data_IF_918387774432
#
_entry.id   IF_918387774432
#
_cell.length_a   1.000
_cell.length_b   1.000
_cell.length_c   1.000
_cell.angle_alpha   90.00
_cell.angle_beta   90.00
_cell.angle_gamma   90.00
#
_symmetry.space_group_name_H-M   'P 1'
#
loop_
_entity.id
_entity.type
_entity.pdbx_description
1 polymer ?
#
# COMPACT_ATOMS: atom_id res chain seq x y z
N UNK A 1 -6.25 24.54 -19.10
CA UNK A 1 -7.59 25.15 -17.95
C UNK A 1 -7.65 23.82 -17.00
N UNK A 2 -7.16 23.93 -15.69
CA UNK A 2 -7.29 23.32 -14.67
C UNK A 2 -7.94 22.81 -13.99
N UNK A 3 -9.02 21.50 -14.01
CA UNK A 3 -10.07 21.20 -13.58
C UNK A 3 -10.32 20.95 -11.75
N UNK A 4 -11.01 21.44 -11.77
CA UNK A 4 -11.14 21.27 -10.22
C UNK A 4 -12.66 20.10 -9.83
N UNK A 5 -12.28 19.85 -8.75
CA UNK A 5 -12.62 18.71 -8.29
C UNK A 5 -13.49 18.77 -6.36
N UNK A 6 -14.73 18.57 -6.44
CA UNK A 6 -15.55 18.54 -5.04
C UNK A 6 -14.62 16.95 -4.34
N UNK A 7 -14.41 17.05 -3.29
CA UNK A 7 -13.72 16.05 -1.92
C UNK A 7 -14.54 14.71 -2.53
N UNK A 8 -15.92 14.17 -2.92
CA UNK A 8 -16.96 13.41 -3.11
C UNK A 8 -16.18 13.17 -4.12
N UNK A 9 -15.98 13.79 -5.52
CA UNK A 9 -15.38 13.42 -6.52
C UNK A 9 -14.11 12.94 -6.32
N UNK A 10 -13.24 13.78 -5.88
CA UNK A 10 -12.09 13.03 -5.72
C UNK A 10 -12.01 11.63 -5.24
N UNK A 11 -12.87 11.42 -3.82
CA UNK A 11 -12.61 9.76 -3.29
C UNK A 11 -13.09 9.36 -4.27
N UNK A 12 -14.42 9.07 -5.31
CA UNK A 12 -15.06 8.04 -5.77
C UNK A 12 -13.65 7.83 -6.99
N UNK A 13 -13.32 9.08 -7.31
CA UNK A 13 -11.97 8.86 -8.68
C UNK A 13 -10.74 7.77 -7.89
N UNK A 14 -10.23 8.70 -6.74
CA UNK A 14 -9.54 7.54 -6.22
C UNK A 14 -9.59 6.28 -5.26
N UNK A 15 -11.53 5.85 -5.29
CA UNK A 15 -11.43 4.95 -4.61
C UNK A 15 -11.38 4.80 -3.20
N UNK A 16 -11.63 5.77 -2.71
CA UNK A 16 -11.71 5.94 -1.29
C UNK A 16 -13.00 6.34 -0.73
N UNK A 17 -12.93 6.33 0.45
CA UNK A 17 -14.52 7.31 1.31
C UNK A 17 -13.85 9.03 1.35
N UNK A 18 -15.15 9.69 1.74
CA UNK A 18 -14.86 10.79 1.42
C UNK A 18 -14.15 10.95 3.05
N UNK A 19 -14.24 10.18 4.03
CA UNK A 19 -13.52 10.62 5.43
C UNK A 19 -12.12 10.20 5.11
N UNK A 20 -11.88 9.36 3.85
CA UNK A 20 -10.60 8.47 4.13
C UNK A 20 -9.92 10.11 3.33
N UNK A 21 -10.76 10.66 2.65
CA UNK A 21 -10.00 11.65 1.68
C UNK A 21 -9.93 13.02 2.72
N UNK A 22 -10.27 13.44 3.66
CA UNK A 22 -10.30 14.31 4.99
C UNK A 22 -9.37 13.66 6.01
N UNK A 23 -9.16 12.39 6.29
CA UNK A 23 -8.54 12.08 7.22
C UNK A 23 -6.85 12.19 6.61
N UNK A 24 -6.61 11.57 5.26
CA UNK A 24 -5.25 12.24 4.42
C UNK A 24 -5.23 13.75 4.66
N UNK A 25 -5.69 14.82 4.23
CA UNK A 25 -5.66 16.02 4.66
C UNK A 25 -5.36 16.40 6.02
N UNK A 26 -6.18 15.73 7.21
CA UNK A 26 -5.53 15.97 8.20
C UNK A 26 -4.02 15.43 9.05
N UNK A 27 -4.10 14.74 8.32
CA UNK A 27 -1.87 14.15 8.55
C UNK A 27 -1.13 15.03 7.56
N UNK A 28 -1.40 15.56 7.17
CA UNK A 28 -0.94 16.73 5.97
C UNK A 28 -0.24 16.08 4.79
N UNK A 29 -0.97 14.82 4.47
CA UNK A 29 -0.07 14.29 3.44
C UNK A 29 -0.80 14.91 2.06
N UNK A 30 -2.10 15.80 1.58
CA UNK A 30 -2.41 15.87 0.76
C UNK A 30 -2.17 17.96 0.73
N UNK A 31 -2.12 18.48 -0.34
CA UNK A 31 -2.00 20.12 0.49
C UNK A 31 -3.48 20.52 0.35
N UNK A 32 -3.42 21.88 0.96
CA UNK A 32 -4.40 22.41 1.19
C UNK A 32 -5.07 22.49 0.50
N UNK A 33 -6.47 22.16 0.82
CA UNK A 33 -7.52 22.61 -0.62
C UNK A 33 -7.64 24.25 -0.33
N UNK A 34 -7.72 24.82 -1.74
CA UNK A 34 -8.60 26.16 -1.30
C UNK A 34 -10.15 25.99 -1.27
N UNK A 35 -10.81 26.70 -0.63
CA UNK A 35 -11.87 26.88 -0.62
C UNK A 35 -12.52 27.68 -1.89
N UNK A 36 -13.84 27.91 -2.04
CA UNK A 36 -14.45 28.53 -2.95
C UNK A 36 -15.11 29.49 -1.97
N UNK A 37 -15.22 30.88 -2.40
CA UNK A 37 -16.27 31.71 -1.36
C UNK A 37 -17.51 30.74 -0.88
N UNK A 38 -17.88 29.85 -2.04
CA UNK A 38 -19.35 29.01 -0.94
C UNK A 38 -18.62 28.43 0.07
N UNK A 39 -17.61 28.43 0.53
CA UNK A 39 -16.96 27.40 1.98
C UNK A 39 -16.60 25.80 1.28
N UNK A 40 -16.87 25.46 0.07
CA UNK A 40 -16.09 24.10 -0.16
C UNK A 40 -14.70 24.16 -0.71
N UNK A 41 -14.37 23.25 -0.51
CA UNK A 41 -13.26 22.78 -0.86
C UNK A 41 -12.84 22.74 -2.39
N UNK A 42 -11.90 23.16 -3.05
CA UNK A 42 -11.52 22.29 -4.71
C UNK A 42 -10.00 21.81 -4.15
N UNK A 43 -10.13 21.01 -5.05
CA UNK A 43 -9.01 19.65 -5.65
C UNK A 43 -8.71 20.13 -6.71
N UNK A 44 -7.62 19.49 -7.33
CA UNK A 44 -6.95 19.18 -8.29
C UNK A 44 -6.78 18.10 -9.05
N UNK A 45 -6.59 17.60 -10.32
CA UNK A 45 -6.43 16.21 -10.70
C UNK A 45 -4.91 15.77 -9.69
N UNK A 46 -3.82 16.53 -9.53
CA UNK A 46 -2.80 15.86 -8.71
C UNK A 46 -3.16 15.53 -7.41
N UNK A 47 -4.26 16.38 -6.65
CA UNK A 47 -4.78 15.47 -5.53
C UNK A 47 -5.28 14.39 -5.73
N UNK A 48 -6.11 13.70 -6.86
CA UNK A 48 -6.58 12.75 -6.99
C UNK A 48 -5.66 11.31 -6.91
N UNK A 49 -4.26 11.91 -7.71
CA UNK A 49 -3.22 10.93 -8.15
C UNK A 49 -2.81 10.88 -6.71
N UNK A 50 -2.23 11.94 -5.73
CA UNK A 50 -1.96 11.82 -4.75
C UNK A 50 -2.36 10.65 -3.70
N UNK A 51 -3.57 11.05 -3.83
CA UNK A 51 -4.82 10.17 -2.66
C UNK A 51 -4.60 8.56 -2.93
N UNK A 52 -4.73 8.25 -4.77
CA UNK A 52 -4.47 6.81 -5.32
C UNK A 52 -2.75 6.91 -4.72
N UNK A 53 -1.78 7.12 -4.79
CA UNK A 53 -0.51 6.73 -4.56
C UNK A 53 -1.07 6.60 -3.12
N UNK A 54 -0.93 7.30 -2.26
CA UNK A 54 -1.19 7.04 -0.74
C UNK A 54 -2.40 5.22 -0.53
N UNK A 55 -3.31 5.42 -0.93
CA UNK A 55 -4.04 4.18 -1.05
C UNK A 55 -2.78 3.22 -1.63
N UNK A 56 -2.30 3.05 -2.67
CA UNK A 56 -1.82 1.88 -3.20
C UNK A 56 -0.62 1.51 -2.42
N UNK A 57 0.22 2.79 -1.23
CA UNK A 57 1.72 2.65 -0.81
C UNK A 57 0.97 1.87 0.83
N UNK A 58 -0.13 2.13 1.23
CA UNK A 58 -0.81 1.40 2.59
C UNK A 58 -0.87 0.19 1.93
N UNK A 59 -1.90 0.13 0.59
CA UNK A 59 -2.18 -1.55 0.37
C UNK A 59 -1.30 -2.42 0.57
N UNK A 60 0.45 -1.88 0.25
CA UNK A 60 1.72 -2.49 -0.11
C UNK A 60 2.75 -2.42 1.47
N UNK A 61 2.24 -2.29 2.30
CA UNK A 61 2.50 -2.04 3.59
C UNK A 61 3.28 -0.84 4.33
N UNK A 62 2.81 0.05 3.38
CA UNK A 62 3.70 1.28 3.63
C UNK A 62 2.91 2.06 4.82
N UNK A 63 3.75 2.37 6.27
CA UNK A 63 2.94 3.43 6.98
C UNK A 63 2.57 5.01 6.33
N UNK A 64 1.58 5.06 6.97
CA UNK A 64 1.38 7.14 6.76
C UNK A 64 2.52 7.74 7.15
N UNK A 65 3.43 7.38 8.68
CA UNK A 65 4.61 8.20 8.64
C UNK A 65 6.13 8.35 7.37
N UNK A 66 6.27 6.76 6.88
CA UNK A 66 6.70 6.25 5.97
C UNK A 66 6.32 7.26 4.68
N UNK A 67 4.88 7.42 4.64
CA UNK A 67 4.71 8.21 3.44
C UNK A 67 4.63 9.79 3.68
N UNK A 68 4.73 9.96 4.72
CA UNK A 68 4.44 11.16 4.93
C UNK A 68 6.31 11.76 4.55
N UNK A 69 6.85 11.14 5.13
CA UNK A 69 8.19 11.18 5.08
C UNK A 69 8.32 11.57 3.34
N UNK A 70 7.88 10.95 2.75
CA UNK A 70 8.18 10.82 0.74
C UNK A 70 7.54 12.10 0.73
N UNK A 71 6.48 13.06 0.83
CA UNK A 71 6.30 13.71 0.84
C UNK A 71 6.72 14.97 1.55
N UNK A 72 7.62 15.13 2.43
CA UNK A 72 8.19 16.13 3.69
C UNK A 72 9.71 16.72 2.94
N UNK A 73 10.07 15.99 1.63
CA UNK A 73 11.07 16.78 1.01
C UNK A 73 10.98 17.14 0.32
N UNK A 74 11.95 19.08 0.73
CA UNK A 74 11.75 20.07 0.32
C UNK A 74 13.12 20.62 -0.02
N UNK A 75 12.81 21.77 -0.65
CA UNK A 75 13.94 22.97 -0.94
C UNK A 75 15.03 22.23 -2.17
N UNK A 76 15.85 23.15 -2.28
CA UNK A 76 17.05 22.96 -3.18
C UNK A 76 17.27 21.57 -3.99
N UNK A 77 17.57 20.78 -3.01
CA UNK A 77 18.10 19.13 -2.60
C UNK A 77 17.02 18.34 -3.18
N UNK A 78 15.90 18.84 -3.57
CA UNK A 78 14.55 17.96 -3.62
C UNK A 78 14.68 16.95 -4.47
N UNK A 79 15.44 16.85 -5.70
CA UNK A 79 14.86 16.08 -6.72
C UNK A 79 16.53 14.65 -6.02
N UNK A 80 17.03 15.61 -4.76
CA UNK A 80 18.17 14.28 -4.31
C UNK A 80 17.73 13.31 -3.37
N UNK A 81 17.02 14.55 -3.01
CA UNK A 81 16.26 13.95 -1.43
C UNK A 81 15.57 13.03 -1.80
N UNK A 82 14.36 12.66 -3.31
CA UNK A 82 13.27 11.87 -3.44
C UNK A 82 14.72 10.86 -4.18
N UNK A 83 15.29 11.24 -4.72
CA UNK A 83 16.41 10.15 -5.10
C UNK A 83 16.83 8.83 -4.26
N UNK A 84 16.64 9.59 -2.81
CA UNK A 84 17.50 8.23 -2.11
C UNK A 84 16.44 7.79 -1.50
N UNK A 85 15.53 8.51 -0.78
CA UNK A 85 13.95 7.85 -0.45
C UNK A 85 13.47 6.57 -1.60
N UNK A 86 13.79 7.10 -2.91
CA UNK A 86 12.93 6.51 -3.48
C UNK A 86 14.26 4.58 -3.82
N UNK A 87 15.29 4.85 -3.46
CA UNK A 87 16.29 3.60 -3.60
C UNK A 87 15.98 2.98 -1.98
N UNK A 88 16.18 3.64 -1.35
CA UNK A 88 15.59 2.87 -0.20
C UNK A 88 14.37 2.25 -0.08
N UNK A 89 12.79 2.47 -0.88
CA UNK A 89 12.00 2.11 -0.68
C UNK A 89 11.77 0.71 -1.32
N UNK A 90 12.28 1.28 -3.12
CA UNK A 90 12.41 0.11 -3.58
C UNK A 90 13.64 -1.06 -3.14
N UNK A 91 14.90 -1.01 -2.30
CA UNK A 91 15.86 -2.00 -1.92
C UNK A 91 14.68 -2.63 -0.29
N UNK A 92 13.79 -2.20 -0.07
CA UNK A 92 12.71 -2.62 0.86
C UNK A 92 12.03 -3.48 0.47
N UNK A 93 11.35 -2.83 -0.85
CA UNK A 93 10.22 -3.60 -1.53
C UNK A 93 10.68 -4.94 -1.90
N UNK A 94 12.01 -5.09 -2.92
CA UNK A 94 12.90 -5.92 -3.36
C UNK A 94 12.80 -7.63 -2.17
N UNK A 95 13.12 -6.89 -0.65
CA UNK A 95 13.81 -7.47 0.22
C UNK A 95 12.28 -7.81 0.53
N UNK A 96 10.66 -7.82 0.85
CA UNK A 96 9.44 -7.96 0.97
C UNK A 96 9.22 -8.83 -0.18
N UNK A 97 9.90 -8.83 -1.54
CA UNK A 97 9.18 -9.53 -2.56
C UNK A 97 10.17 -10.60 -2.10
N UNK A 98 11.64 -11.21 -2.28
CA UNK A 98 12.24 -12.20 -1.87
C UNK A 98 11.31 -13.15 -1.06
N UNK A 99 11.13 -12.22 0.24
CA UNK A 99 10.49 -12.94 1.56
C UNK A 99 9.20 -13.36 1.02
N UNK A 100 8.64 -13.37 0.58
CA UNK A 100 7.55 -13.67 -0.49
C UNK A 100 7.73 -14.30 -1.40
N UNK A 101 8.54 -14.45 -2.35
CA UNK A 101 8.67 -15.64 -2.93
C UNK A 101 9.25 -16.96 -2.38
N UNK A 102 10.13 -16.93 -0.96
CA UNK A 102 10.74 -17.80 -0.59
C UNK A 102 9.36 -18.63 0.57
N UNK A 103 8.77 -17.84 0.69
CA UNK A 103 7.36 -18.22 1.46
C UNK A 103 6.22 -19.10 0.69
N UNK A 104 6.46 -18.22 -0.78
CA UNK A 104 5.70 -18.95 -1.86
C UNK A 104 6.04 -20.56 -2.16
N UNK A 105 7.46 -20.42 -2.23
CA UNK A 105 7.89 -22.00 -2.24
C UNK A 105 7.41 -22.61 -1.39
N UNK A 106 7.54 -22.27 -0.17
CA UNK A 106 7.64 -23.13 1.08
C UNK A 106 5.96 -23.79 1.44
N UNK A 107 4.70 -22.73 0.88
CA UNK A 107 3.41 -23.01 0.82
C UNK A 107 3.47 -23.97 -0.72
N UNK A 108 3.68 -23.98 -1.27
CA UNK A 108 3.47 -24.92 -2.28
C UNK A 108 4.38 -26.28 -2.05
N UNK A 109 5.49 -26.50 -0.95
CA UNK A 109 5.92 -27.66 -0.78
C UNK A 109 5.19 -28.62 0.06
N UNK A 110 4.80 -27.72 0.79
CA UNK A 110 3.06 -28.40 1.90
C UNK A 110 2.15 -28.39 0.73
N UNK A 111 1.77 -27.64 0.00
CA UNK A 111 0.49 -27.75 -0.57
C UNK A 111 0.76 -29.41 -1.58
N UNK A 112 1.73 -29.64 -1.94
CA UNK A 112 1.91 -30.85 -2.98
C UNK A 112 2.12 -32.30 -1.84
N UNK A 113 3.13 -32.26 -0.20
CA UNK A 113 2.53 -33.45 0.47
C UNK A 113 1.10 -32.83 1.08
N UNK A 114 0.86 -32.36 1.04
CA UNK A 114 -1.07 -32.23 1.58
C UNK A 114 -1.34 -33.34 0.50
N UNK A 115 -1.58 -32.86 -0.54
CA UNK A 115 -2.17 -33.41 -1.87
C UNK A 115 -1.55 -34.83 -1.97
N UNK A 116 -0.49 -35.20 -1.64
CA UNK A 116 -0.11 -36.72 -1.87
C UNK A 116 -0.76 -37.42 -0.84
N UNK A 117 -0.89 -36.72 0.75
CA UNK A 117 -1.41 -37.23 1.38
C UNK A 117 -3.04 -37.89 1.47
N UNK A 118 -3.30 -36.63 0.78
CA UNK A 118 -4.94 -36.87 0.47
C UNK A 118 -4.96 -37.77 -0.38
N UNK A 119 -4.49 -37.90 -1.67
CA UNK A 119 -4.68 -39.02 -2.42
C UNK A 119 -3.98 -40.41 -1.98
N UNK A 120 -3.03 -40.62 -1.04
CA UNK A 120 -3.47 -41.59 -0.26
C UNK A 120 -4.34 -42.48 0.99
N UNK A 121 -4.19 -41.31 1.45
CA UNK A 121 -5.21 -41.37 2.50
C UNK A 121 -6.44 -40.60 2.54
N UNK A 122 -7.78 -40.67 2.10
CA UNK A 122 -8.39 -39.38 2.29
C UNK A 122 -8.96 -39.02 2.96
N UNK A 123 -9.07 -39.56 4.35
CA UNK A 123 -9.44 -39.87 5.53
C UNK A 123 -8.54 -39.74 6.62
N UNK A 124 -6.95 -39.48 6.50
CA UNK A 124 -6.06 -39.58 7.59
C UNK A 124 -6.75 -38.43 8.21
N UNK A 125 -5.87 -38.44 9.50
CA UNK A 125 -6.57 -37.97 10.51
C UNK A 125 -4.85 -36.91 10.59
N UNK A 126 -4.08 -37.25 10.20
CA UNK A 126 -2.85 -37.10 10.37
C UNK A 126 -2.47 -36.07 9.08
N UNK A 127 -2.00 -34.88 9.28
CA UNK A 127 -1.80 -33.74 8.40
C UNK A 127 0.13 -33.88 8.27
N UNK A 128 0.79 -33.92 7.23
CA UNK A 128 2.39 -34.09 6.63
C UNK A 128 2.56 -32.64 7.52
N UNK A 129 2.10 -31.75 6.58
CA UNK A 129 2.26 -30.38 7.00
C UNK A 129 2.57 -29.96 8.51
N UNK A 130 1.08 -30.16 9.48
CA UNK A 130 0.91 -29.98 10.53
C UNK A 130 2.19 -30.26 11.45
N UNK A 131 2.61 -31.81 11.13
CA UNK A 131 3.40 -32.39 11.89
C UNK A 131 4.83 -31.50 11.77
N UNK A 132 5.07 -31.02 10.44
CA UNK A 132 5.90 -30.40 9.79
C UNK A 132 6.59 -29.54 10.97
N UNK A 133 5.28 -28.24 10.63
CA UNK A 133 5.21 -27.46 11.61
C UNK A 133 4.84 -27.32 12.91
N UNK A 134 4.72 -28.29 13.59
CA UNK A 134 4.82 -28.52 14.77
C UNK A 134 5.97 -29.40 15.22
N UNK A 135 6.64 -29.69 14.47
CA UNK A 135 7.93 -30.54 14.81
C UNK A 135 9.06 -29.98 15.27
N UNK A 136 8.58 -29.00 15.15
CA UNK A 136 10.13 -28.06 15.02
C UNK A 136 10.19 -26.71 16.29
#
# INVERSE_FOLDING_TARGET
MNEVFHIGEVASRAGVSVDTVRFYERRQLLPVAPRKASGYRIFTIAAIERVRFIKLAQELGFTLDEIGIFFSVNGDNECAGVHGLLLKKLADLDARMASMQYFRKLLTHYLAECEAELEKHPNSPDCPVLIEIAGK
#
